data_IF_899247933174
#
_entry.id   IF_899247933174
#
_cell.length_a   1.000
_cell.length_b   1.000
_cell.length_c   1.000
_cell.angle_alpha   90.00
_cell.angle_beta   90.00
_cell.angle_gamma   90.00
#
_symmetry.space_group_name_H-M   'P 1'
#
loop_
_entity.id
_entity.type
_entity.pdbx_description
1 polymer ?
#
# COMPACT_ATOMS: atom_id res chain seq x y z
N UNK A 1 -21.75 18.21 62.64
CA UNK A 1 -22.06 17.58 61.44
C UNK A 1 -22.86 18.37 60.43
N UNK A 2 -22.03 19.27 59.34
CA UNK A 2 -20.68 19.42 59.07
C UNK A 2 -21.62 19.76 57.60
N UNK A 3 -21.10 21.09 57.10
CA UNK A 3 -21.31 21.53 55.68
C UNK A 3 -22.51 22.35 55.24
N UNK A 4 -22.45 23.34 54.48
CA UNK A 4 -21.69 24.61 53.99
C UNK A 4 -21.86 24.71 52.37
N UNK A 5 -22.65 25.94 52.05
CA UNK A 5 -22.39 26.28 51.08
C UNK A 5 -22.69 26.19 49.45
N UNK A 6 -23.51 26.68 48.95
CA UNK A 6 -23.71 27.80 47.88
C UNK A 6 -23.48 26.71 46.60
N UNK A 7 -24.90 27.10 45.61
CA UNK A 7 -25.23 26.86 44.17
C UNK A 7 -24.59 27.01 43.49
N UNK A 8 -23.43 26.23 43.03
CA UNK A 8 -22.43 26.73 42.08
C UNK A 8 -23.19 26.70 40.80
N UNK A 9 -23.31 28.16 40.23
CA UNK A 9 -24.25 28.32 38.67
C UNK A 9 -23.83 26.85 38.00
N UNK A 10 -24.54 26.63 36.91
CA UNK A 10 -24.93 26.09 35.40
C UNK A 10 -23.45 26.67 33.95
N UNK A 11 -22.79 27.71 34.57
CA UNK A 11 -22.09 27.96 33.57
C UNK A 11 -20.50 27.87 33.51
N UNK A 12 -20.35 26.86 34.67
CA UNK A 12 -18.64 26.74 34.60
C UNK A 12 -18.21 25.03 34.60
N UNK A 13 -18.35 24.49 33.99
CA UNK A 13 -18.53 22.78 33.32
C UNK A 13 -18.07 23.12 31.95
N UNK A 14 -18.09 23.95 30.71
CA UNK A 14 -17.59 24.28 29.43
C UNK A 14 -16.31 24.29 29.58
N UNK A 15 -15.44 23.42 29.35
CA UNK A 15 -14.03 23.45 29.32
C UNK A 15 -13.41 22.84 30.32
N UNK A 16 -12.55 21.52 30.11
CA UNK A 16 -12.01 20.75 30.88
C UNK A 16 -12.97 19.27 31.01
N UNK A 17 -12.81 18.39 29.95
CA UNK A 17 -11.64 17.70 29.50
C UNK A 17 -11.53 16.40 27.88
N UNK A 18 -11.76 17.53 27.28
CA UNK A 18 -11.67 16.46 25.95
C UNK A 18 -10.39 15.74 25.69
N UNK A 19 -10.08 14.95 26.85
CA UNK A 19 -8.86 13.83 26.83
C UNK A 19 -9.28 12.46 26.37
N UNK A 20 -9.43 12.15 25.27
CA UNK A 20 -9.53 10.73 24.80
C UNK A 20 -9.68 10.99 23.13
N UNK A 21 -9.41 11.93 22.27
CA UNK A 21 -8.64 11.42 21.11
C UNK A 21 -7.52 10.94 21.52
N UNK A 22 -8.33 9.43 21.11
CA UNK A 22 -6.86 8.61 21.22
C UNK A 22 -5.97 8.82 20.13
N UNK A 23 -5.07 9.48 19.51
CA UNK A 23 -3.99 9.91 18.67
C UNK A 23 -3.25 9.04 19.21
N UNK A 24 -3.85 7.47 18.49
CA UNK A 24 -2.99 7.08 17.33
C UNK A 24 -2.04 7.74 16.23
N UNK A 25 -1.04 7.81 16.19
CA UNK A 25 -0.62 8.49 15.06
C UNK A 25 -1.28 7.83 13.82
N UNK A 26 -2.33 8.80 12.89
CA UNK A 26 -3.03 8.10 11.82
C UNK A 26 -2.11 7.94 11.09
N UNK A 27 -1.34 6.53 10.91
CA UNK A 27 -0.46 6.12 9.93
C UNK A 27 -0.47 6.93 8.45
N UNK A 28 0.67 7.49 8.24
CA UNK A 28 0.80 8.37 6.79
C UNK A 28 -0.33 7.88 5.97
N UNK A 29 -1.55 8.33 5.30
CA UNK A 29 -2.23 7.85 4.47
C UNK A 29 -1.15 7.27 3.32
N UNK A 30 -1.34 6.04 3.04
CA UNK A 30 -0.48 5.46 1.96
C UNK A 30 -0.93 5.71 0.57
N UNK A 31 -0.22 6.63 0.16
CA UNK A 31 -0.51 7.19 -1.30
C UNK A 31 0.23 6.09 -2.50
N UNK A 32 -0.86 5.30 -3.08
CA UNK A 32 -0.87 4.23 -3.67
C UNK A 32 0.60 4.53 -4.82
N UNK A 33 0.38 5.73 -5.52
CA UNK A 33 1.40 6.32 -6.73
C UNK A 33 2.86 5.91 -5.78
N UNK A 34 2.97 6.79 -4.69
CA UNK A 34 4.29 6.54 -4.29
C UNK A 34 4.79 5.56 -3.55
N UNK A 35 3.50 4.43 -3.13
CA UNK A 35 4.02 2.84 -2.93
C UNK A 35 4.49 2.20 -3.91
N UNK A 36 3.90 2.31 -5.31
CA UNK A 36 4.01 1.79 -6.88
C UNK A 36 5.82 2.20 -6.82
N UNK A 37 5.73 3.34 -7.19
CA UNK A 37 7.22 3.94 -7.84
C UNK A 37 8.33 3.22 -6.51
N UNK A 38 8.06 3.61 -5.36
CA UNK A 38 9.27 2.89 -4.45
C UNK A 38 9.49 1.53 -4.02
N UNK A 39 8.24 0.77 -5.00
CA UNK A 39 7.96 -0.87 -5.03
C UNK A 39 9.35 -1.45 -6.30
N UNK A 40 8.96 -0.15 -7.26
CA UNK A 40 9.70 -0.61 -8.53
C UNK A 40 11.35 0.35 -8.78
N UNK A 41 11.40 0.91 -8.04
CA UNK A 41 12.40 2.01 -7.77
C UNK A 41 13.50 1.06 -8.34
N UNK A 42 14.56 1.49 -9.37
CA UNK A 42 15.97 0.87 -9.74
C UNK A 42 15.80 -0.38 -10.03
N UNK A 43 14.42 -0.91 -10.65
CA UNK A 43 14.40 -2.20 -10.93
C UNK A 43 14.58 -1.91 -12.74
N UNK A 44 15.76 -2.29 -12.86
CA UNK A 44 16.45 -2.34 -14.01
C UNK A 44 15.62 -3.74 -15.28
N UNK A 45 15.19 -4.71 -14.02
CA UNK A 45 14.81 -6.05 -14.49
C UNK A 45 13.06 -5.43 -15.14
N UNK A 46 12.43 -5.03 -14.17
CA UNK A 46 11.17 -4.81 -14.52
C UNK A 46 11.31 -3.50 -15.72
N UNK A 47 11.88 -2.85 -15.72
CA UNK A 47 12.27 -1.63 -17.01
C UNK A 47 12.43 -2.14 -18.00
N UNK A 48 13.44 -2.90 -17.95
CA UNK A 48 13.60 -3.65 -19.35
C UNK A 48 12.49 -4.39 -20.31
N UNK A 49 11.65 -5.41 -18.94
CA UNK A 49 10.48 -6.14 -19.52
C UNK A 49 9.41 -4.88 -19.82
N UNK A 50 9.05 -3.97 -18.76
CA UNK A 50 7.97 -2.91 -19.54
C UNK A 50 8.75 -2.20 -21.14
N UNK A 51 9.68 -1.97 -21.30
CA UNK A 51 10.32 -0.87 -22.73
C UNK A 51 10.29 -2.06 -23.59
N UNK A 52 10.11 -3.21 -23.49
CA UNK A 52 10.13 -4.67 -24.72
C UNK A 52 8.88 -4.20 -25.50
N UNK A 53 7.41 -4.12 -24.67
CA UNK A 53 6.24 -3.87 -24.39
C UNK A 53 5.80 -2.32 -25.15
N UNK A 54 6.73 -1.33 -25.27
CA UNK A 54 6.60 -0.29 -25.32
C UNK A 54 5.91 1.17 -24.00
N UNK A 55 6.04 0.28 -22.69
CA UNK A 55 5.07 0.64 -21.73
C UNK A 55 6.69 1.20 -20.58
N UNK A 56 6.45 1.79 -19.77
CA UNK A 56 7.74 2.42 -19.00
C UNK A 56 6.94 2.30 -17.14
N UNK A 57 8.09 2.55 -16.50
CA UNK A 57 7.29 2.46 -15.03
C UNK A 57 6.47 3.20 -14.42
N UNK A 58 6.06 4.70 -15.04
CA UNK A 58 5.07 5.33 -14.80
C UNK A 58 3.77 4.98 -15.55
N UNK A 59 3.91 4.55 -16.92
CA UNK A 59 3.04 3.76 -16.77
C UNK A 59 1.92 2.83 -15.99
N UNK A 60 3.36 1.47 -15.46
CA UNK A 60 3.06 1.28 -15.08
C UNK A 60 2.17 1.60 -13.68
N UNK A 61 2.93 2.25 -12.74
CA UNK A 61 2.27 3.30 -11.74
C UNK A 61 0.87 4.12 -12.02
N UNK A 62 0.90 4.83 -13.28
CA UNK A 62 -0.21 5.22 -13.52
C UNK A 62 -1.64 4.07 -13.31
N UNK A 63 -1.59 3.42 -13.95
CA UNK A 63 -2.68 1.87 -14.28
C UNK A 63 -2.87 1.19 -12.80
N UNK A 64 -1.59 1.11 -11.93
CA UNK A 64 -1.58 0.69 -10.71
C UNK A 64 -2.75 1.99 -9.55
N UNK A 65 -2.43 2.69 -9.43
CA UNK A 65 -3.46 3.78 -9.46
C UNK A 65 -4.60 4.00 -9.88
N UNK A 66 -4.86 3.79 -11.07
CA UNK A 66 -6.52 3.54 -11.79
C UNK A 66 -7.24 2.17 -11.12
N UNK A 67 -6.12 1.05 -10.88
CA UNK A 67 -7.24 -0.38 -10.79
C UNK A 67 -7.13 0.14 -9.15
N UNK A 68 -6.44 0.77 -8.37
CA UNK A 68 -5.76 0.13 -6.67
C UNK A 68 -7.47 1.11 -6.66
N UNK A 69 -8.15 1.98 -7.20
CA UNK A 69 -9.18 3.49 -6.95
C UNK A 69 -10.46 2.06 -7.13
N UNK A 70 -10.49 0.95 -7.88
CA UNK A 70 -11.66 0.20 -7.61
C UNK A 70 -11.59 -1.12 -6.84
N UNK A 71 -10.38 -1.32 -6.14
CA UNK A 71 -10.19 -2.17 -5.27
C UNK A 71 -11.62 -2.37 -4.17
N UNK A 72 -12.00 -3.38 -3.66
CA UNK A 72 -12.32 -3.64 -2.23
C UNK A 72 -11.13 -3.18 -1.19
N UNK A 73 -11.97 -3.45 0.18
CA UNK A 73 -11.10 -2.81 1.08
C UNK A 73 -9.93 -4.10 1.68
N UNK A 74 -10.04 -5.41 1.16
CA UNK A 74 -9.65 -6.56 1.87
C UNK A 74 -8.44 -6.72 0.75
N UNK A 75 -9.13 -6.34 -0.58
CA UNK A 75 -7.86 -6.62 -1.87
C UNK A 75 -6.97 -5.61 -2.13
N UNK A 76 -7.33 -4.52 -1.58
CA UNK A 76 -6.34 -3.35 -1.30
C UNK A 76 -5.82 -3.08 -0.41
N UNK A 77 -6.16 -4.02 0.93
CA UNK A 77 -4.84 -4.03 1.94
C UNK A 77 -4.03 -5.29 1.62
N UNK A 78 -4.32 -6.07 0.95
CA UNK A 78 -3.28 -7.33 0.89
C UNK A 78 -2.09 -6.97 -0.26
N UNK A 79 -2.90 -6.13 -1.45
CA UNK A 79 -2.21 -5.79 -2.52
C UNK A 79 -0.98 -4.62 -1.71
N UNK A 80 -1.15 -3.91 -0.73
CA UNK A 80 -0.64 -3.04 -0.17
C UNK A 80 0.75 -3.28 0.68
N UNK A 81 0.04 -4.51 1.33
CA UNK A 81 0.93 -5.62 2.42
C UNK A 81 1.90 -6.16 1.33
N UNK A 82 1.71 -6.75 0.47
CA UNK A 82 2.32 -7.28 -0.42
C UNK A 82 3.56 -6.38 -1.06
N UNK A 83 3.16 -4.92 -2.12
CA UNK A 83 4.14 -4.15 -2.10
C UNK A 83 5.03 -3.95 -1.12
N UNK A 84 4.73 -3.13 0.14
CA UNK A 84 5.40 -3.24 0.99
C UNK A 84 6.52 -4.20 1.57
N UNK A 85 5.95 -5.75 1.41
CA UNK A 85 6.87 -6.62 1.59
C UNK A 85 8.04 -6.70 0.57
N UNK A 86 7.75 -6.62 -0.50
CA UNK A 86 8.25 -6.52 -1.64
C UNK A 86 9.68 -5.29 -1.55
N UNK A 87 9.24 -3.81 -0.95
CA UNK A 87 10.42 -3.23 -0.86
C UNK A 87 10.72 -3.32 0.14
N UNK A 88 10.77 -4.36 1.31
CA UNK A 88 11.49 -4.39 2.47
C UNK A 88 12.56 -5.54 2.07
N UNK A 89 12.07 -6.51 0.96
CA UNK A 89 13.08 -7.54 0.41
C UNK A 89 13.91 -7.15 -0.37
N UNK A 90 13.38 -6.17 -1.29
CA UNK A 90 14.64 -5.03 -2.14
C UNK A 90 15.43 -4.40 -1.63
N UNK A 91 15.53 -3.75 0.15
CA UNK A 91 15.91 -2.73 0.36
C UNK A 91 17.56 -3.16 1.10
N UNK A 92 18.69 -2.80 0.32
CA UNK A 92 19.97 -3.18 0.77
C UNK A 92 20.38 -4.39 0.37
N UNK A 93 19.36 -5.34 -0.54
CA UNK A 93 19.94 -6.63 -0.73
C UNK A 93 20.08 -6.41 -2.54
N UNK A 94 19.66 -6.05 -3.41
CA UNK A 94 20.31 -5.53 -4.45
C UNK A 94 19.36 -6.61 -5.68
N UNK A 95 18.15 -7.20 -5.46
CA UNK A 95 17.33 -7.81 -5.66
C UNK A 95 16.05 -7.09 -6.71
N UNK A 96 15.89 -7.53 -7.62
CA UNK A 96 14.98 -6.79 -8.72
C UNK A 96 13.18 -7.46 -8.35
N UNK A 97 12.37 -7.13 -8.40
CA UNK A 97 11.01 -7.44 -7.64
C UNK A 97 10.93 -8.59 -8.68
N UNK A 98 11.17 -9.42 -9.47
CA UNK A 98 11.15 -10.74 -10.13
C UNK A 98 11.53 -11.20 -8.73
N UNK A 99 13.02 -11.34 -8.47
CA UNK A 99 14.06 -12.30 -7.63
C UNK A 99 13.03 -12.14 -6.49
N UNK A 100 11.97 -11.21 -5.97
CA UNK A 100 11.19 -11.31 -4.67
C UNK A 100 10.24 -12.38 -5.01
N UNK A 101 9.64 -11.86 -6.09
CA UNK A 101 8.56 -13.02 -6.61
C UNK A 101 8.76 -13.98 -6.39
N UNK A 102 9.91 -14.68 -7.18
CA UNK A 102 10.12 -16.07 -6.72
C UNK A 102 10.49 -16.82 -5.84
N UNK A 103 10.82 -15.82 -4.70
CA UNK A 103 11.15 -16.09 -3.12
C UNK A 103 10.05 -16.36 -2.38
N UNK A 104 8.79 -15.46 -2.86
CA UNK A 104 7.32 -15.67 -2.39
C UNK A 104 6.73 -16.65 -3.00
N UNK A 105 7.15 -16.94 -4.35
CA UNK A 105 6.36 -18.05 -4.71
C UNK A 105 6.91 -19.73 -4.47
N UNK A 106 8.27 -19.42 -3.37
CA UNK A 106 8.93 -20.74 -3.01
C UNK A 106 8.27 -20.98 -1.83
N UNK A 107 7.82 -19.49 -0.73
CA UNK A 107 7.65 -19.91 0.37
C UNK A 107 5.94 -19.91 0.32
N UNK A 108 5.32 -21.28 -0.31
CA UNK A 108 3.80 -20.95 -0.53
C UNK A 108 2.87 -21.40 0.79
N UNK A 109 3.54 -21.35 1.70
CA UNK A 109 3.26 -21.53 2.95
C UNK A 109 3.12 -20.59 3.78
N UNK A 110 4.14 -19.40 3.44
CA UNK A 110 3.91 -18.30 3.95
C UNK A 110 5.20 -18.50 5.22
N UNK A 111 5.69 -19.38 5.46
CA UNK A 111 6.45 -19.51 6.42
C UNK A 111 7.33 -18.85 6.84
N UNK A 112 8.53 -18.28 5.94
CA UNK A 112 9.48 -17.03 6.02
C UNK A 112 9.12 -16.00 5.90
N UNK A 113 8.17 -15.46 5.01
CA UNK A 113 7.94 -13.85 4.76
C UNK A 113 6.57 -13.89 4.78
N UNK A 114 5.86 -14.65 6.08
CA UNK A 114 4.57 -14.35 6.44
C UNK A 114 2.88 -13.93 5.28
N UNK A 115 3.70 -14.28 4.24
CA UNK A 115 2.54 -14.36 3.24
C UNK A 115 2.15 -15.18 2.74
N UNK A 116 0.63 -15.58 3.00
CA UNK A 116 0.25 -17.23 2.52
C UNK A 116 -0.33 -17.07 1.72
N UNK A 117 -0.26 -18.13 0.77
CA UNK A 117 -0.83 -18.31 -0.71
C UNK A 117 -1.80 -17.42 -1.23
N UNK A 118 -3.01 -17.43 -0.16
CA UNK A 118 -4.26 -16.98 -0.51
C UNK A 118 -4.19 -15.57 -0.64
N UNK A 119 -3.46 -14.93 0.43
CA UNK A 119 -3.06 -13.41 0.38
C UNK A 119 -1.94 -12.92 -0.60
N UNK A 120 -0.75 -14.20 -0.85
CA UNK A 120 0.02 -13.40 -2.12
C UNK A 120 -0.62 -13.57 -3.47
N UNK A 121 -1.61 -14.14 -3.87
CA UNK A 121 -2.59 -14.35 -5.26
C UNK A 121 -3.32 -13.12 -5.02
N UNK A 122 -4.08 -13.00 -4.16
CA UNK A 122 -4.93 -11.48 -3.36
C UNK A 122 -4.29 -10.69 -3.74
N UNK A 123 -3.30 -10.60 -3.22
CA UNK A 123 -2.17 -9.19 -3.53
C UNK A 123 -1.83 -8.92 -5.18
N UNK A 124 -1.29 -9.93 -5.40
CA UNK A 124 -0.33 -9.72 -6.48
C UNK A 124 -1.06 -9.68 -7.93
N UNK A 125 -2.83 -10.23 -8.08
CA UNK A 125 -3.71 -10.19 -9.07
C UNK A 125 -3.57 -8.69 -9.65
N UNK A 126 -3.95 -7.59 -8.38
CA UNK A 126 -3.98 -5.60 -9.16
C UNK A 126 -2.72 -5.54 -9.80
N UNK A 127 -1.92 -5.87 -9.01
CA UNK A 127 -0.10 -5.70 -9.65
C UNK A 127 -0.18 -6.39 -11.23
N UNK A 128 -0.24 -7.57 -11.46
CA UNK A 128 -0.65 -7.85 -12.69
C UNK A 128 -0.95 -6.92 -13.28
N UNK A 129 -2.64 -7.03 -13.51
CA UNK A 129 -3.11 -6.33 -13.81
C UNK A 129 -2.63 -5.06 -14.65
N UNK A 130 -2.28 -3.98 -13.54
CA UNK A 130 -1.41 -3.25 -13.82
C UNK A 130 -0.05 -3.52 -14.95
N UNK A 131 0.25 -3.81 -14.84
CA UNK A 131 1.34 -4.65 -15.35
C UNK A 131 0.96 -4.49 -17.08
N UNK A 132 -0.08 -5.95 -17.21
CA UNK A 132 -0.91 -6.22 -18.31
C UNK A 132 -1.52 -5.05 -18.54
N UNK A 133 -2.07 -4.04 -18.56
CA UNK A 133 -2.81 -2.83 -18.80
C UNK A 133 -1.65 -1.65 -19.14
N UNK A 134 -0.48 -1.27 -18.25
CA UNK A 134 0.82 -0.66 -18.48
C UNK A 134 1.03 -1.02 -20.39
N UNK A 135 1.18 -2.27 -20.42
CA UNK A 135 1.91 -3.16 -21.54
C UNK A 135 1.20 -3.13 -22.77
N UNK A 136 -0.41 -3.54 -22.85
CA UNK A 136 -1.29 -3.61 -23.04
C UNK A 136 -2.18 -2.07 -23.83
N UNK A 137 -2.64 -0.99 -23.41
CA UNK A 137 -2.87 -0.16 -23.32
C UNK A 137 -2.08 0.89 -22.20
N UNK A 138 -1.35 1.64 -22.24
CA UNK A 138 -0.90 2.37 -20.94
C UNK A 138 -1.57 3.93 -21.52
N UNK A 139 -2.10 4.07 -22.48
CA UNK A 139 -2.53 5.56 -22.40
C UNK A 139 -4.23 5.64 -21.96
N UNK A 140 -4.75 3.96 -21.66
CA UNK A 140 -5.80 3.97 -20.64
C UNK A 140 -5.71 3.97 -19.12
N UNK A 141 -4.24 5.04 -18.61
CA UNK A 141 -4.33 4.69 -17.36
C UNK A 141 -3.91 6.45 -16.96
N UNK A 142 -3.26 6.76 -18.38
CA UNK A 142 -2.25 8.33 -17.99
C UNK A 142 -3.78 9.60 -17.84
N UNK A 143 -4.63 8.79 -17.38
CA UNK A 143 -6.02 10.30 -17.64
C UNK A 143 -5.29 11.41 -17.94
N UNK A 144 -5.90 12.07 -19.04
CA UNK A 144 -5.68 13.38 -19.04
C UNK A 144 -5.65 14.65 -18.64
#
# INVERSE_FOLDING_TARGET
MGWGNLKLSAGLLAGLILSACASAPAEPAVQPLELCQKMSADDAGLVERLARDGADLDDFCACFVTIEADLDADTRLQTFALMRRVIEMREGTGRTTEDVAELLEDDRDGSLYGIPEGALKQGAQPIEDSLTRARRNPQSCRAS
#
